data_IF_339838015071
#
_entry.id   IF_339838015071
#
_cell.length_a   1.000
_cell.length_b   1.000
_cell.length_c   1.000
_cell.angle_alpha   90.00
_cell.angle_beta   90.00
_cell.angle_gamma   90.00
#
_symmetry.space_group_name_H-M   'P 1'
#
loop_
_entity.id
_entity.type
_entity.pdbx_description
1 polymer ?
#
# COMPACT_ATOMS: atom_id res chain seq x y z
N UNK A 1 -17.56 -11.55 -2.84
CA UNK A 1 -16.14 -12.94 -2.63
C UNK A 1 -15.23 -11.93 -2.98
N UNK A 2 -14.13 -11.83 -2.08
CA UNK A 2 -13.06 -11.03 -2.86
C UNK A 2 -12.20 -11.81 -3.37
N UNK A 3 -11.44 -10.84 -4.40
CA UNK A 3 -10.12 -10.94 -5.22
C UNK A 3 -9.01 -10.76 -4.93
N UNK A 4 -7.62 -11.28 -5.36
CA UNK A 4 -6.28 -10.75 -4.80
C UNK A 4 -6.65 -8.97 -5.51
N UNK A 5 -6.60 -8.93 -6.48
CA UNK A 5 -7.34 -8.05 -7.20
C UNK A 5 -8.06 -6.75 -6.20
N UNK A 6 -9.18 -6.93 -6.29
CA UNK A 6 -10.34 -6.27 -5.36
C UNK A 6 -9.92 -5.71 -4.25
N UNK A 7 -9.01 -6.38 -3.29
CA UNK A 7 -8.03 -6.10 -2.10
C UNK A 7 -6.89 -5.36 -2.20
N UNK A 8 -6.37 -5.63 -3.62
CA UNK A 8 -5.14 -4.28 -3.77
C UNK A 8 -5.91 -3.53 -4.06
N UNK A 9 -6.83 -3.25 -4.77
CA UNK A 9 -7.72 -1.42 -5.39
C UNK A 9 -8.25 -1.01 -4.25
N UNK A 10 -9.12 -2.25 -3.22
CA UNK A 10 -9.38 -1.46 -1.76
C UNK A 10 -8.43 -0.32 -1.25
N UNK A 11 -6.94 -1.38 -1.04
CA UNK A 11 -5.89 -0.86 0.05
C UNK A 11 -5.48 0.36 -1.00
N UNK A 12 -5.25 0.88 -2.26
CA UNK A 12 -4.77 2.04 -2.59
C UNK A 12 -5.66 2.79 -2.57
N UNK A 13 -7.04 2.97 -2.91
CA UNK A 13 -8.21 3.95 -2.23
C UNK A 13 -7.91 4.14 -0.89
N UNK A 14 -7.83 3.66 0.24
CA UNK A 14 -7.85 3.83 1.64
C UNK A 14 -6.08 4.53 1.92
N UNK A 15 -5.56 3.94 0.96
CA UNK A 15 -3.82 4.41 1.54
C UNK A 15 -4.08 6.03 1.58
N UNK A 16 -4.62 6.26 -0.37
CA UNK A 16 -4.93 7.77 -0.48
C UNK A 16 -5.28 8.70 0.22
N UNK A 17 -6.70 8.30 0.82
CA UNK A 17 -7.35 8.84 2.15
C UNK A 17 -6.46 9.01 3.52
N UNK A 18 -5.91 8.44 3.84
CA UNK A 18 -4.81 8.52 4.79
C UNK A 18 -3.89 8.69 4.41
N UNK A 19 -3.03 8.87 3.12
CA UNK A 19 -1.69 10.51 3.47
C UNK A 19 -2.07 11.43 2.67
N UNK A 20 -3.28 11.47 2.10
CA UNK A 20 -4.26 12.99 2.07
C UNK A 20 -4.34 13.62 3.43
N UNK A 21 -5.33 12.80 4.12
CA UNK A 21 -5.37 13.55 5.38
C UNK A 21 -3.90 13.52 6.48
N UNK A 22 -3.25 13.03 6.10
CA UNK A 22 -1.98 13.20 7.03
C UNK A 22 -0.92 14.06 6.93
N UNK A 23 -0.76 14.29 5.49
CA UNK A 23 -0.35 15.52 4.68
C UNK A 23 -0.62 16.84 5.01
N UNK A 24 -1.96 16.42 5.00
CA UNK A 24 -2.97 18.10 5.54
C UNK A 24 -2.80 18.23 6.88
N UNK A 25 -2.55 17.07 7.94
CA UNK A 25 -2.72 17.36 9.32
C UNK A 25 -1.43 18.11 9.43
N UNK A 26 -0.20 17.30 8.81
CA UNK A 26 1.09 17.59 9.53
C UNK A 26 1.73 19.14 8.77
N UNK A 27 0.90 19.77 7.31
CA UNK A 27 1.06 20.76 6.95
C UNK A 27 0.65 21.65 8.05
N UNK A 28 -0.40 21.61 8.37
CA UNK A 28 -1.80 22.94 9.35
C UNK A 28 -0.46 22.56 10.87
N UNK A 29 0.07 21.72 11.12
CA UNK A 29 0.41 21.46 12.59
C UNK A 29 1.79 20.31 12.47
N UNK A 30 3.17 20.76 12.21
CA UNK A 30 4.34 20.06 11.90
C UNK A 30 4.59 19.82 13.31
N UNK A 31 4.28 18.96 14.31
CA UNK A 31 4.56 18.22 15.34
C UNK A 31 4.70 16.87 15.55
N UNK A 32 6.02 15.86 16.43
CA UNK A 32 6.15 14.80 16.30
C UNK A 32 5.06 13.93 17.00
N UNK A 33 3.98 15.01 17.59
CA UNK A 33 2.07 14.43 18.05
C UNK A 33 1.63 13.76 16.81
N UNK A 34 1.33 14.91 15.91
CA UNK A 34 1.36 15.19 14.63
C UNK A 34 1.39 13.48 14.07
N UNK A 35 3.07 13.31 13.74
CA UNK A 35 3.49 12.19 12.88
C UNK A 35 3.27 11.00 14.08
N UNK A 36 2.88 10.98 14.87
CA UNK A 36 2.57 9.62 15.98
C UNK A 36 1.44 9.51 15.54
N UNK A 37 0.33 10.48 15.42
CA UNK A 37 -0.82 10.09 14.81
C UNK A 37 -1.22 9.66 13.60
N UNK A 38 -0.14 10.07 12.59
CA UNK A 38 -0.34 9.50 11.35
C UNK A 38 0.41 7.92 11.11
N UNK A 39 1.13 7.99 12.15
CA UNK A 39 1.21 6.35 12.23
C UNK A 39 0.46 5.68 12.82
N UNK A 40 0.06 6.14 13.80
CA UNK A 40 -0.85 5.08 14.54
C UNK A 40 -2.11 5.20 13.44
N UNK A 41 -2.57 5.83 12.54
CA UNK A 41 -3.95 6.04 11.42
C UNK A 41 -3.22 4.89 11.02
N UNK A 42 -1.93 4.85 10.48
CA UNK A 42 -1.32 4.05 9.42
C UNK A 42 -1.33 2.26 9.53
N UNK A 43 -1.36 2.52 10.93
CA UNK A 43 -1.28 1.12 11.46
C UNK A 43 -2.52 0.55 11.42
N UNK A 44 -3.86 1.21 11.46
CA UNK A 44 -4.96 0.52 11.33
C UNK A 44 -5.48 0.58 10.27
N UNK A 45 -5.21 1.06 9.47
CA UNK A 45 -5.54 0.92 7.97
C UNK A 45 -4.78 -0.72 7.95
N UNK A 46 -3.28 -1.18 7.85
CA UNK A 46 -2.64 -2.31 7.63
C UNK A 46 -3.67 -3.10 8.27
N UNK A 47 -3.97 -3.17 9.40
CA UNK A 47 -4.98 -3.91 9.94
C UNK A 47 -6.38 -4.68 9.61
N UNK A 48 -6.61 -3.74 8.65
CA UNK A 48 -7.87 -4.03 7.90
C UNK A 48 -7.48 -4.82 6.25
N UNK A 49 -6.18 -4.96 6.23
CA UNK A 49 -5.63 -5.41 4.97
C UNK A 49 -4.25 -6.45 5.09
N UNK A 50 -3.79 -6.45 6.32
CA UNK A 50 -2.64 -7.25 6.73
C UNK A 50 -2.82 -8.09 7.72
N UNK A 51 -2.25 -9.27 7.58
CA UNK A 51 -1.97 -10.15 9.64
C UNK A 51 -1.32 -9.28 9.97
N UNK A 52 -1.46 -9.71 11.33
CA UNK A 52 -0.99 -8.79 13.17
C UNK A 52 0.31 -8.84 12.58
N UNK A 53 0.67 -10.08 11.83
CA UNK A 53 2.48 -9.79 12.43
C UNK A 53 3.08 -9.47 11.02
N UNK A 54 2.51 -8.57 10.17
CA UNK A 54 2.78 -7.88 8.81
C UNK A 54 4.30 -7.24 9.76
N UNK A 55 5.68 -7.75 8.77
CA UNK A 55 6.62 -6.40 8.53
C UNK A 55 6.37 -5.45 8.31
N UNK A 56 6.43 -4.12 8.61
CA UNK A 56 6.29 -2.66 8.12
C UNK A 56 7.52 -1.92 8.12
N UNK A 57 7.54 -0.95 7.75
CA UNK A 57 8.04 0.42 7.98
C UNK A 57 7.19 1.44 8.74
N UNK A 58 8.05 2.25 9.03
CA UNK A 58 7.61 3.82 10.10
C UNK A 58 6.18 4.08 8.72
N UNK A 59 5.76 4.86 8.89
CA UNK A 59 4.51 5.36 7.96
C UNK A 59 5.45 6.70 7.41
N UNK A 60 5.35 6.79 6.04
CA UNK A 60 5.70 7.57 5.30
C UNK A 60 4.64 8.55 4.33
N UNK A 61 4.86 9.58 4.70
CA UNK A 61 3.75 10.81 4.53
C UNK A 61 4.46 11.57 3.08
N UNK A 62 3.75 11.62 1.98
CA UNK A 62 3.93 12.19 1.06
C UNK A 62 3.04 12.91 -0.04
N UNK A 63 3.34 13.68 -0.65
CA UNK A 63 1.89 14.92 -1.45
C UNK A 63 2.96 15.03 -2.85
N UNK A 64 2.61 14.25 -3.94
CA UNK A 64 1.02 13.15 -3.79
C UNK A 64 1.22 11.90 -3.24
N UNK A 65 0.49 11.55 -3.22
CA UNK A 65 0.40 10.02 -2.09
C UNK A 65 1.18 8.98 -3.09
N UNK A 66 1.47 8.56 -2.40
CA UNK A 66 2.49 7.22 -3.20
C UNK A 66 1.63 6.21 -3.52
N UNK A 67 0.44 6.07 -3.29
CA UNK A 67 -0.67 5.35 -3.84
C UNK A 67 -1.69 5.90 -4.27
N UNK A 68 -2.39 5.89 -5.61
CA UNK A 68 -3.47 6.70 -5.97
C UNK A 68 -4.23 6.43 -6.72
N UNK A 69 -5.50 5.30 -6.63
CA UNK A 69 -6.34 4.80 -7.57
C UNK A 69 -6.54 5.34 -8.73
N UNK A 70 -6.10 6.47 -9.01
CA UNK A 70 -6.61 7.19 -10.58
C UNK A 70 -4.94 7.19 -10.91
N UNK A 71 -4.05 6.59 -10.96
CA UNK A 71 -2.50 6.70 -11.38
C UNK A 71 -2.00 5.36 -11.14
N UNK A 72 -2.64 4.59 -9.86
CA UNK A 72 -2.00 3.09 -9.67
C UNK A 72 -2.93 2.04 -10.54
N UNK A 73 -2.52 1.00 -11.54
CA UNK A 73 -3.42 0.35 -11.96
C UNK A 73 -2.81 -1.00 -12.00
N UNK A 74 -3.75 -2.28 -12.33
CA UNK A 74 -3.21 -3.36 -11.90
C UNK A 74 -2.91 -4.02 -13.51
N UNK A 75 -1.33 -4.45 -13.73
CA UNK A 75 -0.80 -5.14 -14.75
C UNK A 75 -0.84 -6.44 -14.90
N UNK A 76 -1.16 -7.18 -14.06
CA UNK A 76 -0.59 -8.31 -13.26
C UNK A 76 -1.32 -8.91 -12.35
N UNK A 77 -2.00 -10.08 -12.59
CA UNK A 77 -2.16 -11.22 -11.45
C UNK A 77 -1.69 -12.85 -11.28
N UNK A 78 -1.03 -13.19 -10.34
CA UNK A 78 -0.85 -14.44 -10.53
C UNK A 78 -0.60 -15.30 -9.31
N UNK A 79 -2.14 -16.27 -9.50
CA UNK A 79 -2.31 -16.85 -8.03
C UNK A 79 -1.89 -18.43 -7.86
N UNK A 80 -1.46 -19.38 -7.27
CA UNK A 80 -1.17 -20.48 -6.92
C UNK A 80 -1.33 -20.58 -5.89
N UNK A 81 -2.30 -21.73 -5.88
CA UNK A 81 -2.44 -22.10 -4.37
C UNK A 81 -3.10 -20.82 -3.64
N UNK A 82 -2.91 -20.57 -2.06
CA UNK A 82 -3.13 -20.24 -1.38
C UNK A 82 -2.84 -18.66 -0.83
N UNK A 83 -1.21 -18.34 -2.37
CA UNK A 83 -0.90 -17.10 -2.43
C UNK A 83 -1.27 -16.65 -3.76
N UNK A 84 -0.94 -14.84 -3.80
CA UNK A 84 -1.08 -14.17 -5.13
C UNK A 84 0.05 -12.99 -5.25
N UNK A 85 0.56 -13.01 -6.25
CA UNK A 85 1.01 -11.64 -6.64
C UNK A 85 0.64 -10.37 -7.32
N UNK A 86 0.34 -9.37 -6.74
CA UNK A 86 -0.87 -8.83 -7.92
C UNK A 86 0.68 -7.52 -7.79
N UNK A 87 1.07 -7.63 -9.37
CA UNK A 87 1.44 -6.30 -10.33
C UNK A 87 1.07 -5.03 -10.42
N UNK A 88 1.22 -3.98 -10.13
CA UNK A 88 0.88 -2.55 -10.73
C UNK A 88 2.19 -1.71 -10.99
N UNK A 89 1.10 -0.94 -11.63
CA UNK A 89 2.36 0.54 -12.06
C UNK A 89 1.41 1.78 -11.88
N UNK A 90 2.35 2.86 -11.90
CA UNK A 90 2.31 4.14 -11.70
C UNK A 90 2.79 5.05 -12.58
N UNK A 91 2.53 5.33 -13.93
CA UNK A 91 3.12 6.09 -14.75
C UNK A 91 3.19 7.43 -14.26
N UNK A 92 4.81 7.62 -14.47
CA UNK A 92 5.15 8.96 -14.24
C UNK A 92 5.51 9.61 -15.56
N UNK A 93 5.75 11.46 -14.86
CA UNK A 93 7.25 11.80 -16.20
C UNK A 93 8.04 11.14 -16.38
N UNK A 94 7.86 10.40 -17.40
CA UNK A 94 9.73 9.97 -18.15
C UNK A 94 10.04 9.06 -17.17
N UNK A 95 9.22 8.02 -16.29
CA UNK A 95 9.81 6.94 -15.53
C UNK A 95 7.99 6.28 -15.18
N UNK A 96 8.36 4.62 -15.12
CA UNK A 96 6.97 4.12 -14.84
C UNK A 96 7.81 3.37 -12.70
N UNK A 97 6.88 3.65 -12.23
CA UNK A 97 7.22 3.20 -10.88
C UNK A 97 6.10 1.70 -11.27
N UNK A 98 6.90 0.51 -10.52
CA UNK A 98 6.32 -0.73 -10.41
C UNK A 98 6.04 -1.31 -9.20
N UNK A 99 5.02 -1.86 -8.88
CA UNK A 99 4.91 -2.66 -7.43
C UNK A 99 4.72 -3.64 -7.73
N UNK A 100 4.99 -4.65 -6.72
CA UNK A 100 4.47 -6.01 -6.39
C UNK A 100 3.72 -6.09 -4.92
N UNK A 101 2.27 -7.13 -4.89
CA UNK A 101 1.83 -6.69 -3.73
C UNK A 101 1.48 -8.47 -3.54
N UNK A 102 1.92 -8.50 -2.65
CA UNK A 102 2.17 -10.15 -2.51
C UNK A 102 1.03 -10.70 -1.31
N UNK A 103 -0.30 -11.04 -1.25
CA UNK A 103 -1.24 -11.97 -0.40
C UNK A 103 -1.34 -12.92 -0.35
N UNK A 104 -1.70 -13.52 0.75
CA UNK A 104 -2.01 -14.77 1.56
C UNK A 104 -3.49 -14.90 1.35
N UNK A 105 -4.36 -16.18 1.44
CA UNK A 105 -5.71 -16.55 1.22
C UNK A 105 -5.32 -17.17 3.11
N UNK A 106 -6.14 -16.64 3.94
CA UNK A 106 -6.35 -16.90 5.23
C UNK A 106 -7.66 -16.74 5.93
N UNK A 107 -8.76 -17.40 6.37
CA UNK A 107 -9.74 -17.17 7.11
C UNK A 107 -11.10 -16.84 5.83
N UNK A 108 -10.74 -16.98 4.10
CA UNK A 108 -11.70 -16.65 3.48
C UNK A 108 -11.59 -15.48 2.84
N UNK A 109 -10.51 -15.02 3.50
CA UNK A 109 -9.77 -13.16 2.36
C UNK A 109 -8.69 -13.56 2.32
N UNK A 110 -7.98 -12.55 1.18
CA UNK A 110 -7.00 -11.72 1.16
C UNK A 110 -6.41 -11.32 1.56
N UNK A 111 -4.95 -11.34 2.43
CA UNK A 111 -4.52 -10.63 3.04
C UNK A 111 -3.14 -10.09 2.71
N UNK A 112 -2.81 -9.05 2.40
CA UNK A 112 -1.53 -8.30 1.88
C UNK A 112 -0.46 -8.36 3.19
N UNK A 113 0.44 -9.35 2.45
CA UNK A 113 1.99 -9.65 3.47
C UNK A 113 3.26 -8.79 3.04
N UNK A 114 3.02 -7.93 2.10
CA UNK A 114 4.33 -7.11 1.75
C UNK A 114 3.56 -6.42 0.70
N UNK A 115 4.41 -5.20 0.41
CA UNK A 115 4.57 -4.79 -0.79
C UNK A 115 6.06 -4.90 -1.16
N UNK A 116 6.30 -4.57 -2.21
CA UNK A 116 7.62 -4.35 -3.07
C UNK A 116 8.15 -3.72 -4.51
N UNK A 117 8.90 -2.41 -3.54
CA UNK A 117 9.04 -1.19 -5.10
C UNK A 117 9.73 -2.06 -5.87
N UNK A 118 10.18 -2.31 -7.17
CA UNK A 118 10.63 -2.83 -8.08
C UNK A 118 11.16 -1.78 -9.44
N UNK A 119 12.75 -2.22 -8.85
CA UNK A 119 13.60 -1.14 -10.06
C UNK A 119 14.59 -1.95 -10.88
N UNK A 120 15.39 -1.64 -11.27
CA UNK A 120 16.39 -2.45 -12.16
C UNK A 120 17.36 -2.68 -11.58
N UNK A 121 17.62 -2.49 -10.16
CA UNK A 121 18.75 -3.29 -9.00
C UNK A 121 18.33 -4.36 -8.16
N UNK A 122 16.66 -4.33 -8.03
CA UNK A 122 15.76 -5.61 -7.58
C UNK A 122 14.68 -4.71 -6.87
N UNK A 123 14.26 -5.62 -5.65
CA UNK A 123 13.25 -5.31 -4.99
C UNK A 123 13.19 -4.56 -3.63
N UNK A 124 12.77 -3.59 -3.18
CA UNK A 124 12.66 -2.59 -2.18
C UNK A 124 11.64 -2.69 -1.41
N UNK A 125 11.67 -3.03 0.22
CA UNK A 125 10.19 -2.97 0.80
C UNK A 125 9.61 -1.92 0.69
N UNK A 126 7.96 -1.97 0.48
CA UNK A 126 7.71 -0.01 0.63
C UNK A 126 6.06 -0.69 1.73
N UNK A 127 6.48 -1.92 2.44
CA UNK A 127 4.99 -1.58 3.31
C UNK A 127 4.98 -1.03 4.23
#
# INVERSE_FOLDING_TARGET
MSTPESVVLAFIADYKQWSVHASETLRRNPSPETMEQADADYALLLARYCPPDVNRLAAAVSSPSSHDPERERVVGVTTEGGRSVVSTEILESGYTDIYEYSLLHSGGRWLIEGIDYIDEEGKWPHL
#
